data_IF_100660767471
#
_entry.id   IF_100660767471
#
_cell.length_a   1.000
_cell.length_b   1.000
_cell.length_c   1.000
_cell.angle_alpha   90.00
_cell.angle_beta   90.00
_cell.angle_gamma   90.00
#
_symmetry.space_group_name_H-M   'P 1'
#
loop_
_entity.id
_entity.type
_entity.pdbx_description
1 polymer ?
#
# COMPACT_ATOMS: atom_id res chain seq x y z
N UNK A 1 -1.83 19.53 -9.29
CA UNK A 1 -2.19 20.91 -8.12
C UNK A 1 -0.83 21.51 -8.77
N UNK A 2 -0.74 22.80 -9.30
CA UNK A 2 0.49 23.74 -8.83
C UNK A 2 0.63 24.38 -7.67
N UNK A 3 1.67 23.41 -6.90
CA UNK A 3 2.42 23.95 -5.64
C UNK A 3 2.23 25.82 -5.62
N UNK A 4 2.06 26.13 -4.91
CA UNK A 4 2.55 28.34 -5.43
C UNK A 4 2.91 27.83 -3.75
N UNK A 5 4.76 28.28 -3.78
CA UNK A 5 5.49 28.24 -3.33
C UNK A 5 6.11 29.76 -3.17
N UNK A 6 6.34 30.37 -1.53
CA UNK A 6 7.37 31.71 -2.27
C UNK A 6 8.71 30.98 -2.19
N UNK A 7 9.53 32.28 -3.24
CA UNK A 7 10.81 31.58 -3.33
C UNK A 7 11.90 31.44 -2.18
N UNK A 8 11.28 31.73 -0.96
CA UNK A 8 12.40 31.16 0.04
C UNK A 8 11.40 29.82 0.32
N UNK A 9 10.29 29.73 0.29
CA UNK A 9 9.97 28.15 0.25
C UNK A 9 10.53 27.26 -0.58
N UNK A 10 10.58 28.00 -2.00
CA UNK A 10 11.67 26.88 -3.19
C UNK A 10 13.07 26.46 -2.45
N UNK A 11 13.77 27.63 -2.32
CA UNK A 11 14.57 28.06 -1.44
C UNK A 11 15.33 26.97 -0.40
N UNK A 12 14.57 26.68 0.75
CA UNK A 12 14.26 26.43 1.55
C UNK A 12 14.28 24.66 0.92
N UNK A 13 13.18 24.06 0.51
CA UNK A 13 13.39 22.68 -0.09
C UNK A 13 13.99 22.48 -0.91
N UNK A 14 14.83 22.87 -1.74
CA UNK A 14 16.12 23.33 -2.29
C UNK A 14 16.91 22.84 -1.61
N UNK A 15 17.54 23.59 -0.72
CA UNK A 15 18.43 22.84 0.29
C UNK A 15 18.18 21.83 1.26
N UNK A 16 17.10 21.23 1.30
CA UNK A 16 16.81 20.29 2.18
C UNK A 16 17.30 18.92 1.13
N UNK A 17 16.68 18.99 -0.23
CA UNK A 17 16.68 18.26 -1.12
C UNK A 17 18.46 17.93 -1.20
N UNK A 18 19.53 18.93 -1.00
CA UNK A 18 20.41 18.92 -1.57
C UNK A 18 21.28 18.19 -0.40
N UNK A 19 20.89 18.28 1.18
CA UNK A 19 21.45 17.88 2.21
C UNK A 19 21.19 16.35 2.02
N UNK A 20 19.46 15.81 1.97
CA UNK A 20 19.50 14.85 1.61
C UNK A 20 20.14 13.79 0.56
N UNK A 21 20.21 14.62 -0.63
CA UNK A 21 21.53 13.92 -1.99
C UNK A 21 23.02 13.46 -0.80
N UNK A 22 23.31 14.63 -0.36
CA UNK A 22 25.01 14.49 0.38
C UNK A 22 24.42 13.48 1.48
N UNK A 23 24.00 13.38 2.14
CA UNK A 23 23.34 11.78 3.33
C UNK A 23 23.40 10.60 3.12
N UNK A 24 22.62 10.53 1.34
CA UNK A 24 22.91 8.87 0.16
C UNK A 24 24.17 8.96 -0.42
N UNK A 25 24.86 9.92 -0.66
CA UNK A 25 26.20 9.93 -1.31
C UNK A 25 26.95 9.28 0.00
N UNK A 26 26.93 10.01 0.90
CA UNK A 26 27.48 9.50 2.66
C UNK A 26 27.70 7.97 2.67
N UNK A 27 26.17 7.43 2.59
CA UNK A 27 25.97 6.77 2.99
C UNK A 27 26.33 5.25 2.28
N UNK A 28 26.09 5.36 0.75
CA UNK A 28 26.73 4.66 -0.51
C UNK A 28 27.96 4.56 -0.73
N UNK A 29 28.58 5.64 0.23
CA UNK A 29 30.07 5.29 0.13
C UNK A 29 30.63 4.67 1.40
N UNK A 30 30.28 4.86 2.23
CA UNK A 30 30.11 4.18 3.75
C UNK A 30 29.97 1.95 3.44
N UNK A 31 28.59 2.42 3.18
CA UNK A 31 28.62 0.67 2.67
C UNK A 31 29.72 0.03 1.35
N UNK A 32 29.95 0.71 0.18
CA UNK A 32 30.64 0.11 -0.52
C UNK A 32 32.37 0.23 -0.13
N UNK A 33 32.43 0.38 1.62
CA UNK A 33 33.66 0.48 1.86
C UNK A 33 33.65 -0.55 3.07
N UNK A 34 32.40 -1.43 3.07
CA UNK A 34 31.96 -2.27 3.64
C UNK A 34 31.70 -1.97 5.22
N UNK A 35 31.05 -0.77 5.12
CA UNK A 35 31.07 -0.17 6.92
C UNK A 35 29.65 -0.86 7.33
N UNK A 36 28.30 -1.16 6.27
CA UNK A 36 27.43 -2.02 6.74
C UNK A 36 27.13 -3.08 5.57
N UNK A 37 26.58 -4.42 5.86
CA UNK A 37 26.14 -5.50 5.47
C UNK A 37 25.39 -5.32 4.15
N UNK A 38 24.47 -4.25 4.10
CA UNK A 38 23.76 -4.12 3.02
C UNK A 38 24.21 -3.19 2.15
N UNK A 39 24.33 -3.22 0.53
CA UNK A 39 24.60 -2.06 -0.58
C UNK A 39 23.25 -0.99 -0.77
N UNK A 40 22.17 -1.23 -0.55
CA UNK A 40 21.18 -0.02 -1.17
C UNK A 40 20.94 0.33 0.32
N UNK A 41 20.45 1.51 0.26
CA UNK A 41 19.29 2.27 1.37
C UNK A 41 18.81 1.41 1.85
N UNK A 42 17.87 1.16 3.03
CA UNK A 42 16.51 0.55 3.19
C UNK A 42 15.40 1.17 2.65
N UNK A 43 15.68 2.50 3.06
CA UNK A 43 14.52 3.70 2.47
C UNK A 43 15.03 4.31 0.90
N UNK A 44 14.90 3.72 -0.31
CA UNK A 44 15.15 4.42 -1.40
C UNK A 44 14.48 5.91 -1.36
N UNK A 45 15.21 6.95 -2.13
CA UNK A 45 14.70 7.96 -2.62
C UNK A 45 13.16 8.14 -3.50
N UNK A 46 12.43 8.26 -3.07
CA UNK A 46 11.85 8.74 -4.35
C UNK A 46 11.01 10.23 -4.53
N UNK A 47 10.89 10.77 -5.40
CA UNK A 47 10.69 11.60 -5.98
C UNK A 47 9.31 11.98 -5.98
N UNK A 48 8.14 11.13 -5.99
CA UNK A 48 7.03 10.95 -6.01
C UNK A 48 6.01 10.19 -5.49
N UNK A 49 4.90 10.62 -4.94
CA UNK A 49 3.97 9.56 -4.35
C UNK A 49 3.99 7.92 -5.19
N UNK A 50 4.31 7.92 -6.84
CA UNK A 50 3.99 7.14 -7.21
C UNK A 50 5.48 6.27 -7.35
N UNK A 51 6.62 6.84 -7.19
CA UNK A 51 7.66 6.19 -6.73
C UNK A 51 7.75 5.21 -5.53
N UNK A 52 7.20 6.51 -4.34
CA UNK A 52 7.49 6.02 -2.89
C UNK A 52 6.47 5.11 -3.04
N UNK A 53 5.51 4.41 -3.59
CA UNK A 53 4.81 3.46 -3.53
C UNK A 53 5.43 2.16 -4.15
N UNK A 54 5.92 2.24 -5.54
CA UNK A 54 6.48 1.15 -6.22
C UNK A 54 7.70 0.66 -4.83
N UNK A 55 8.34 1.94 -4.76
CA UNK A 55 9.68 1.30 -3.28
C UNK A 55 9.49 1.02 -2.39
N UNK A 56 8.27 0.86 -1.80
CA UNK A 56 7.96 0.33 -0.80
C UNK A 56 7.03 -1.11 -0.91
N UNK A 57 6.24 -1.43 -1.67
CA UNK A 57 4.96 -1.99 -1.73
C UNK A 57 4.91 -2.63 -3.10
N UNK A 58 5.19 -1.94 -4.16
CA UNK A 58 5.11 -2.35 -5.51
C UNK A 58 4.27 -2.43 -6.12
N UNK A 59 4.31 -3.45 -7.31
CA UNK A 59 4.74 -3.92 -7.84
C UNK A 59 5.79 -3.49 -8.65
N UNK A 60 6.89 -4.07 -9.30
CA UNK A 60 7.70 -3.10 -9.69
C UNK A 60 7.42 -2.38 -10.91
N UNK A 61 7.69 -0.88 -11.36
CA UNK A 61 7.13 -0.80 -12.62
C UNK A 61 5.68 -0.26 -12.93
N UNK A 62 5.27 -0.21 -11.15
CA UNK A 62 3.83 0.57 -11.04
C UNK A 62 3.77 1.91 -11.21
N UNK A 63 4.99 2.73 -10.51
CA UNK A 63 4.77 4.19 -10.49
C UNK A 63 4.49 4.77 -12.20
N UNK A 64 4.75 4.41 -13.16
CA UNK A 64 4.59 5.40 -14.86
C UNK A 64 2.60 4.77 -14.83
N UNK A 65 2.30 3.74 -13.90
CA UNK A 65 0.62 3.81 -14.23
C UNK A 65 0.02 4.01 -13.48
N UNK A 66 0.55 4.27 -11.90
CA UNK A 66 -0.34 5.50 -11.08
C UNK A 66 -0.27 6.74 -11.62
N UNK A 67 0.67 7.48 -12.61
CA UNK A 67 1.22 8.78 -12.77
C UNK A 67 -0.46 8.92 -14.25
N UNK A 68 -0.36 7.68 -14.62
CA UNK A 68 -1.35 7.93 -15.76
C UNK A 68 -2.40 8.05 -15.70
N UNK A 69 -2.91 7.08 -14.39
CA UNK A 69 -4.49 6.95 -13.77
C UNK A 69 -4.61 8.08 -13.10
N UNK A 70 -3.81 9.02 -12.53
CA UNK A 70 -3.86 10.10 -11.71
C UNK A 70 -4.32 11.49 -12.34
N UNK A 71 -3.99 11.25 -13.54
CA UNK A 71 -3.78 12.52 -14.70
C UNK A 71 -5.40 12.99 -14.52
N UNK A 72 -6.85 12.01 -14.53
CA UNK A 72 -7.74 11.96 -14.84
C UNK A 72 -8.51 11.77 -13.24
N UNK A 73 -7.93 11.41 -12.43
CA UNK A 73 -8.64 10.70 -11.21
C UNK A 73 -8.29 10.92 -9.75
N UNK A 74 -9.08 11.48 -9.29
CA UNK A 74 -8.48 11.88 -7.36
C UNK A 74 -7.94 10.25 -7.37
N UNK A 75 -7.10 10.06 -5.96
CA UNK A 75 -6.18 9.47 -5.19
C UNK A 75 -6.64 8.25 -5.09
N UNK A 76 -8.38 8.54 -4.34
CA UNK A 76 -9.06 7.17 -3.97
C UNK A 76 -9.47 6.73 -5.26
N UNK A 77 -10.04 7.20 -6.41
CA UNK A 77 -10.76 6.61 -7.82
C UNK A 77 -8.75 5.67 -8.38
N UNK A 78 -7.76 6.63 -8.09
CA UNK A 78 -6.56 6.07 -8.39
C UNK A 78 -6.46 4.82 -7.99
N UNK A 79 -6.71 4.84 -6.75
CA UNK A 79 -6.46 3.59 -5.90
C UNK A 79 -7.20 2.09 -6.33
N UNK A 80 -8.43 2.29 -5.88
CA UNK A 80 -9.64 1.92 -6.50
C UNK A 80 -8.90 0.82 -8.12
N UNK A 81 -9.09 2.03 -9.00
CA UNK A 81 -8.87 1.13 -10.86
C UNK A 81 -7.64 0.50 -10.32
N UNK A 82 -6.60 0.73 -9.93
CA UNK A 82 -5.24 0.08 -9.74
C UNK A 82 -5.53 -1.23 -8.92
N UNK A 83 -5.93 -1.25 -8.08
CA UNK A 83 -6.36 -2.51 -7.46
C UNK A 83 -7.49 -3.45 -7.79
N UNK A 84 -8.07 -2.90 -8.79
CA UNK A 84 -8.87 -4.18 -9.92
C UNK A 84 -7.30 -4.35 -10.91
N UNK A 85 -6.93 -3.69 -11.50
CA UNK A 85 -6.13 -3.54 -12.93
C UNK A 85 -4.94 -4.68 -12.11
N UNK A 86 -4.15 -4.71 -11.18
CA UNK A 86 -3.16 -5.38 -10.11
C UNK A 86 -3.95 -6.81 -9.51
N UNK A 87 -5.15 -7.05 -9.59
CA UNK A 87 -6.23 -8.31 -8.74
C UNK A 87 -5.97 -8.75 -10.36
N UNK A 88 -6.43 -8.41 -11.44
CA UNK A 88 -6.32 -9.13 -12.77
C UNK A 88 -5.32 -9.58 -13.54
N UNK A 89 -4.35 -8.66 -13.39
CA UNK A 89 -2.34 -9.02 -13.43
C UNK A 89 -2.22 -9.89 -13.39
N UNK A 90 -1.90 -9.67 -12.28
CA UNK A 90 -1.76 -11.02 -10.73
C UNK A 90 -2.14 -12.02 -10.66
N UNK A 91 -3.39 -12.15 -11.01
CA UNK A 91 -4.67 -13.55 -10.69
C UNK A 91 -3.34 -14.96 -11.13
N UNK A 92 -2.69 -14.70 -12.24
CA UNK A 92 -1.91 -15.99 -12.87
C UNK A 92 -0.77 -16.39 -11.90
N UNK A 93 -0.27 -15.45 -11.22
CA UNK A 93 0.75 -15.84 -9.86
C UNK A 93 0.22 -16.13 -8.65
N UNK A 94 -1.29 -16.34 -8.55
CA UNK A 94 -1.79 -16.90 -7.49
C UNK A 94 -2.52 -15.75 -6.95
N UNK A 95 -3.83 -16.39 -6.76
CA UNK A 95 -5.36 -15.44 -5.79
C UNK A 95 -4.89 -14.61 -4.47
N UNK A 96 -3.94 -15.16 -4.20
CA UNK A 96 -3.32 -14.76 -2.57
C UNK A 96 -2.07 -13.65 -2.81
N UNK A 97 -1.88 -14.03 -3.86
CA UNK A 97 -0.75 -12.64 -4.33
C UNK A 97 -1.29 -11.77 -5.08
N UNK A 98 -1.95 -11.98 -5.86
CA UNK A 98 -2.99 -10.67 -6.47
C UNK A 98 -3.63 -10.31 -5.55
N UNK A 99 -4.46 -11.27 -4.40
CA UNK A 99 -5.00 -10.14 -3.25
C UNK A 99 -4.23 -9.13 -2.25
N UNK A 100 -3.15 -10.15 -2.23
CA UNK A 100 -2.58 -9.44 -1.23
C UNK A 100 -1.55 -7.74 -1.58
N UNK A 101 -1.05 -7.65 -3.14
CA UNK A 101 -0.11 -6.70 -3.88
C UNK A 101 -1.39 -5.91 -4.07
N UNK A 102 -2.50 -6.25 -4.72
CA UNK A 102 -3.53 -4.85 -5.10
C UNK A 102 -3.64 -4.56 -3.35
N UNK A 103 -4.09 -5.20 -2.64
CA UNK A 103 -4.61 -4.53 -1.17
C UNK A 103 -3.70 -3.16 -0.70
N UNK A 104 -2.37 -4.19 -0.56
CA UNK A 104 -1.23 -3.27 -0.08
C UNK A 104 -0.90 -2.08 -1.12
N UNK A 105 -0.95 -2.10 -2.37
CA UNK A 105 -0.13 -1.25 -3.32
C UNK A 105 -1.60 0.32 -3.21
N UNK A 106 -2.78 -0.27 -3.41
CA UNK A 106 -4.08 0.03 -3.01
C UNK A 106 -3.99 1.55 -2.02
N UNK A 107 -3.96 0.61 -1.07
CA UNK A 107 -3.92 1.73 0.86
C UNK A 107 -2.69 2.01 0.73
N UNK A 108 -1.20 1.65 0.13
CA UNK A 108 -0.50 2.87 -0.16
C UNK A 108 -0.45 4.27 -0.64
N UNK A 109 -1.18 3.74 -1.83
CA UNK A 109 -1.69 5.06 -2.45
C UNK A 109 -2.36 5.97 -2.23
N UNK A 110 -4.25 5.49 -1.25
CA UNK A 110 -4.80 6.36 -0.33
C UNK A 110 -3.72 6.76 0.86
N UNK A 111 -3.20 6.23 1.28
CA UNK A 111 -2.09 6.84 2.74
C UNK A 111 -1.39 7.67 2.31
N UNK A 112 -0.95 8.10 1.19
CA UNK A 112 0.44 8.94 0.75
C UNK A 112 1.40 8.12 0.79
N UNK A 113 1.58 7.14 0.63
CA UNK A 113 2.93 6.28 1.01
C UNK A 113 3.25 5.96 2.58
N UNK A 114 2.35 6.22 3.53
CA UNK A 114 2.53 6.48 5.16
C UNK A 114 2.83 4.93 5.57
N UNK A 115 4.24 4.90 6.02
CA UNK A 115 4.82 3.15 5.69
C UNK A 115 3.87 2.24 6.29
N UNK A 116 3.39 2.99 7.75
CA UNK A 116 2.85 1.12 8.52
C UNK A 116 1.40 1.12 8.50
N UNK A 117 0.80 1.92 7.35
CA UNK A 117 -0.64 1.16 7.25
C UNK A 117 -0.42 -0.18 6.53
N UNK A 118 0.24 0.15 5.53
CA UNK A 118 0.09 -0.98 4.11
C UNK A 118 1.37 -2.05 4.57
N UNK A 119 2.51 -1.54 4.93
CA UNK A 119 3.64 -2.63 5.19
C UNK A 119 3.73 -3.46 6.70
N UNK A 120 3.64 -2.51 7.32
CA UNK A 120 3.54 -3.20 9.11
C UNK A 120 2.07 -3.46 9.62
N UNK A 121 1.25 -2.17 9.35
CA UNK A 121 -0.46 -2.50 10.01
C UNK A 121 -1.01 -3.62 9.15
N UNK A 122 -1.03 -4.20 8.03
CA UNK A 122 -1.47 -5.09 7.29
C UNK A 122 -0.51 -6.29 7.37
N UNK A 123 -0.68 -7.23 8.06
CA UNK A 123 0.45 -8.56 7.88
C UNK A 123 0.06 -9.33 6.90
N UNK A 124 -1.05 -9.57 6.59
CA UNK A 124 -1.53 -10.76 5.94
C UNK A 124 -2.28 -10.34 4.91
N UNK A 125 -2.51 -10.65 3.86
CA UNK A 125 -3.64 -10.94 3.55
C UNK A 125 -4.19 -11.79 2.21
N UNK A 126 -5.10 -12.72 2.74
CA UNK A 126 -4.85 -13.92 2.16
C UNK A 126 -6.29 -14.61 1.99
N UNK A 127 -6.97 -15.90 2.01
CA UNK A 127 -8.11 -16.48 1.41
C UNK A 127 -8.40 -17.11 2.86
N UNK A 128 -9.61 -16.80 2.73
CA UNK A 128 -10.46 -18.14 3.57
C UNK A 128 -11.38 -18.89 3.17
N UNK A 129 -11.88 -20.14 3.87
CA UNK A 129 -13.28 -20.63 3.70
C UNK A 129 -14.30 -20.04 4.18
N UNK A 130 -15.43 -19.69 4.11
CA UNK A 130 -16.42 -20.24 4.47
C UNK A 130 -17.19 -21.14 5.12
N UNK A 131 -18.17 -21.59 5.66
CA UNK A 131 -19.04 -22.69 6.35
C UNK A 131 -19.81 -22.86 4.90
N UNK A 132 -19.99 -22.47 4.01
CA UNK A 132 -20.60 -23.14 2.57
C UNK A 132 -19.28 -23.79 1.95
N UNK A 133 -18.19 -23.95 2.26
CA UNK A 133 -17.24 -23.99 1.40
C UNK A 133 -16.77 -23.23 0.03
N UNK A 134 -17.39 -21.76 0.48
CA UNK A 134 -16.48 -20.98 -0.68
C UNK A 134 -15.19 -20.14 -0.16
N UNK A 135 -14.39 -19.59 -1.30
CA UNK A 135 -13.68 -18.72 -0.24
C UNK A 135 -13.98 -17.12 -0.58
N UNK A 136 -13.64 -16.66 0.74
CA UNK A 136 -13.80 -15.10 0.98
C UNK A 136 -12.20 -14.35 0.87
N UNK A 137 -11.95 -12.97 1.32
CA UNK A 137 -10.87 -12.10 1.52
C UNK A 137 -10.80 -12.38 3.28
N UNK A 138 -9.67 -12.80 3.31
CA UNK A 138 -9.19 -11.85 5.02
C UNK A 138 -8.11 -10.97 5.24
N UNK A 139 -8.13 -10.40 5.78
CA UNK A 139 -7.17 -9.18 5.80
C UNK A 139 -6.81 -9.44 7.69
N UNK A 140 -5.35 -9.42 8.08
CA UNK A 140 -4.86 -9.91 9.44
C UNK A 140 -4.06 -8.51 9.68
N UNK A 141 -4.22 -7.56 10.85
CA UNK A 141 -3.75 -6.21 11.31
C UNK A 141 -3.13 -6.62 12.29
N UNK A 142 -1.36 -6.16 12.78
CA UNK A 142 -0.58 -5.66 13.34
C UNK A 142 -0.51 -4.12 14.29
N UNK A 143 -0.16 -4.49 15.26
CA UNK A 143 0.50 -3.00 15.59
C UNK A 143 -0.75 -1.93 15.82
N UNK A 144 -0.19 -0.83 15.49
CA UNK A 144 -1.21 0.49 16.00
C UNK A 144 -2.68 0.56 15.13
N UNK A 145 -2.37 0.07 13.86
CA UNK A 145 -3.86 -0.17 13.01
C UNK A 145 -4.46 -0.76 13.52
N UNK A 146 -4.29 -1.71 14.10
CA UNK A 146 -5.41 -2.88 15.20
C UNK A 146 -5.90 -2.31 16.32
N UNK A 147 -5.55 -1.57 17.13
CA UNK A 147 -6.05 -0.44 17.92
C UNK A 147 -7.12 0.54 17.65
N UNK A 148 -6.08 0.92 16.83
CA UNK A 148 -6.75 2.71 16.92
C UNK A 148 -6.69 3.09 15.08
N UNK A 149 -6.44 2.28 13.96
CA UNK A 149 -6.58 2.18 12.81
C UNK A 149 -7.59 2.31 12.12
N UNK A 150 -9.12 3.33 13.21
CA UNK A 150 -10.14 3.14 11.94
C UNK A 150 -10.44 3.40 10.37
N UNK A 151 -10.08 4.73 10.06
CA UNK A 151 -10.12 4.87 8.74
C UNK A 151 -9.15 3.98 8.15
N UNK A 152 -7.76 3.50 8.35
CA UNK A 152 -6.68 3.00 7.63
C UNK A 152 -7.75 1.46 7.46
N UNK A 153 -8.26 0.56 8.76
CA UNK A 153 -8.83 -0.30 8.17
C UNK A 153 -10.15 -0.56 7.78
N UNK A 154 -11.01 0.66 7.63
CA UNK A 154 -12.26 0.66 6.64
C UNK A 154 -11.35 1.04 5.13
N UNK A 155 -10.89 1.26 4.78
CA UNK A 155 -10.48 1.30 3.52
C UNK A 155 -10.04 0.11 2.85
N UNK A 156 -8.82 -0.16 3.37
CA UNK A 156 -7.86 -1.77 3.21
C UNK A 156 -9.24 -3.12 2.94
N UNK A 157 -10.68 -2.79 4.08
CA UNK A 157 -11.63 -3.45 3.85
C UNK A 157 -12.53 -3.35 2.69
N UNK A 158 -12.41 -1.90 2.30
CA UNK A 158 -13.37 -1.61 1.12
C UNK A 158 -12.61 -1.73 -0.27
N UNK A 159 -10.96 -1.70 0.08
CA UNK A 159 -10.33 -2.04 -1.19
C UNK A 159 -10.13 -3.59 -1.56
N UNK A 160 -10.54 -4.51 -0.54
CA UNK A 160 -9.90 -6.11 -0.05
C UNK A 160 -11.70 -6.27 -1.06
N UNK A 161 -12.65 -5.52 -0.68
CA UNK A 161 -13.91 -5.71 -1.12
C UNK A 161 -13.95 -5.61 -2.79
N UNK A 162 -13.55 -4.82 -3.06
CA UNK A 162 -13.60 -4.71 -4.72
C UNK A 162 -12.25 -5.49 -5.22
N UNK A 163 -11.40 -6.18 -5.03
CA UNK A 163 -10.04 -6.77 -5.00
C UNK A 163 -10.91 -8.71 -5.39
N UNK A 164 -11.46 -8.35 -4.52
CA UNK A 164 -11.81 -9.97 -4.10
C UNK A 164 -13.07 -10.27 -5.25
N UNK A 165 -13.67 -9.56 -5.53
CA UNK A 165 -14.85 -9.48 -6.88
C UNK A 165 -14.34 -9.62 -7.72
N UNK A 166 -13.03 -8.48 -8.63
CA UNK A 166 -12.24 -9.01 -9.39
C UNK A 166 -11.58 -10.00 -9.67
N UNK A 167 -11.28 -10.80 -8.12
CA UNK A 167 -11.02 -12.16 -8.37
C UNK A 167 -11.96 -13.72 -7.87
N UNK A 168 -13.23 -13.19 -8.41
CA UNK A 168 -14.07 -13.81 -8.26
C UNK A 168 -14.45 -14.75 -7.02
N UNK A 169 -14.42 -13.96 -6.15
CA UNK A 169 -13.91 -14.58 -4.57
C UNK A 169 -15.60 -14.28 -4.18
N UNK A 170 -16.15 -14.91 -2.77
CA UNK A 170 -17.34 -14.79 -2.37
C UNK A 170 -17.22 -13.88 -0.95
N UNK A 171 -18.16 -13.13 -1.09
CA UNK A 171 -18.08 -12.20 0.19
C UNK A 171 -17.94 -12.94 1.72
N UNK A 172 -17.39 -12.65 2.80
CA UNK A 172 -17.64 -13.47 4.19
C UNK A 172 -19.00 -13.56 4.52
N UNK A 173 -18.89 -15.10 4.84
CA UNK A 173 -20.33 -15.54 5.59
C UNK A 173 -20.26 -15.72 7.05
N UNK A 174 -20.99 -14.95 8.09
CA UNK A 174 -20.86 -15.04 9.42
C UNK A 174 -21.05 -16.08 9.59
N UNK A 175 -20.73 -17.03 11.19
CA UNK A 175 -21.42 -17.79 11.67
C UNK A 175 -22.93 -17.26 12.90
N UNK A 176 -23.76 -18.44 13.02
CA UNK A 176 -24.64 -17.71 14.02
C UNK A 176 -24.13 -17.01 15.63
N UNK A 177 -23.13 -17.77 15.50
CA UNK A 177 -22.38 -17.68 17.17
C UNK A 177 -21.31 -16.15 17.19
N UNK A 178 -20.92 -15.74 16.06
CA UNK A 178 -20.51 -14.41 15.27
C UNK A 178 -21.51 -13.47 15.42
N UNK A 179 -22.77 -13.79 14.94
CA UNK A 179 -23.56 -12.77 14.55
C UNK A 179 -24.37 -12.35 16.55
N UNK A 180 -24.56 -13.48 16.99
CA UNK A 180 -24.96 -13.31 18.69
C UNK A 180 -24.15 -12.31 19.36
N UNK A 181 -22.68 -12.67 18.83
CA UNK A 181 -21.15 -11.96 19.48
C UNK A 181 -21.61 -10.46 19.25
N UNK A 182 -21.82 -10.21 18.21
CA UNK A 182 -21.90 -8.43 17.94
C UNK A 182 -23.50 -8.00 18.48
N UNK A 183 -24.29 -9.16 18.63
CA UNK A 183 -25.85 -8.22 19.06
C UNK A 183 -25.22 -7.74 20.67
N UNK A 184 -24.31 -8.30 21.14
CA UNK A 184 -24.40 -8.35 23.14
C UNK A 184 -23.23 -6.68 23.05
N UNK A 185 -22.39 -6.35 22.28
CA UNK A 185 -21.43 -5.44 22.33
C UNK A 185 -22.04 -4.31 22.21
#
# INVERSE_FOLDING_TARGET
>A
MVLVASNEMESYFGDLEKRADDCYILVSKARKAGFDPALEPEIPRAKDLAERVEAQVGPPGIAPRIREVAKNNGRESTALILAKELAGELRSEGIEVALEQAVRTSLSIITEGVLVAPTEGVVRVSTMVNQNNTKCAAIYYAGPIRAAGGTAKALSVLIADVVRRELSLDSYIPTPAEIERYKEE
#
